data_IF_757157875850
#
_entry.id   IF_757157875850
#
_cell.length_a   1.000
_cell.length_b   1.000
_cell.length_c   1.000
_cell.angle_alpha   90.00
_cell.angle_beta   90.00
_cell.angle_gamma   90.00
#
_symmetry.space_group_name_H-M   'P 1'
#
loop_
_entity.id
_entity.type
_entity.pdbx_description
1 polymer ?
#
# COMPACT_ATOMS: atom_id res chain seq x y z
N UNK A 1 4.59 80.64 16.15
CA UNK A 1 3.22 80.02 16.32
C UNK A 1 3.82 78.58 15.74
N UNK A 2 4.24 77.28 16.31
CA UNK A 2 4.43 76.09 16.11
C UNK A 2 3.17 74.78 15.97
N UNK A 3 3.00 74.91 14.35
CA UNK A 3 2.15 73.66 14.59
C UNK A 3 2.01 72.22 14.65
N UNK A 4 1.93 71.84 15.60
CA UNK A 4 2.08 70.28 16.12
C UNK A 4 1.31 69.80 15.49
N UNK A 5 1.66 68.61 14.27
CA UNK A 5 1.17 67.56 13.54
C UNK A 5 1.43 66.19 14.29
N UNK A 6 -0.02 66.03 15.01
CA UNK A 6 0.16 64.36 15.78
C UNK A 6 0.31 63.24 14.32
N UNK A 7 0.92 63.06 14.16
CA UNK A 7 1.15 61.63 13.07
C UNK A 7 0.93 60.77 13.90
N UNK A 8 -0.16 59.94 14.72
CA UNK A 8 0.16 58.73 15.23
C UNK A 8 -1.10 57.84 15.88
N UNK A 9 -2.22 57.91 14.90
CA UNK A 9 -3.44 56.75 14.64
C UNK A 9 -3.15 55.75 13.74
N UNK A 10 -2.72 56.01 12.65
CA UNK A 10 -2.71 55.19 11.48
C UNK A 10 -1.88 54.16 11.69
N UNK A 11 -0.36 54.00 11.91
CA UNK A 11 0.74 53.11 11.90
C UNK A 11 0.28 52.00 12.88
N UNK A 12 -0.69 52.16 14.11
CA UNK A 12 -1.16 51.17 14.88
C UNK A 12 -2.07 50.34 14.09
N UNK A 13 -2.91 50.48 13.43
CA UNK A 13 -4.51 50.07 13.11
C UNK A 13 -3.63 49.35 11.94
N UNK A 14 -2.69 49.04 11.10
CA UNK A 14 -2.08 48.64 10.03
C UNK A 14 -1.17 47.53 10.47
N UNK A 15 -0.08 47.73 12.05
CA UNK A 15 0.17 46.62 12.25
C UNK A 15 -0.58 45.20 13.31
N UNK A 16 -2.04 45.80 13.83
CA UNK A 16 -2.97 44.72 14.20
C UNK A 16 -3.61 44.22 12.99
N UNK A 17 -3.81 44.31 12.20
CA UNK A 17 -4.46 43.96 11.15
C UNK A 17 -3.02 43.08 10.06
N UNK A 18 -1.90 43.09 10.42
CA UNK A 18 -0.75 42.48 10.16
C UNK A 18 -0.93 41.26 10.89
N UNK A 19 -0.58 41.28 11.91
CA UNK A 19 -0.75 40.11 13.35
C UNK A 19 -1.67 39.35 13.02
N UNK A 20 -3.47 39.66 12.55
CA UNK A 20 -4.32 39.06 13.08
C UNK A 20 -4.24 37.92 11.83
N UNK A 21 -3.76 38.71 10.13
CA UNK A 21 -3.93 38.03 9.27
C UNK A 21 -2.32 36.55 9.31
N UNK A 22 -1.48 36.71 9.90
CA UNK A 22 -0.27 35.88 10.31
C UNK A 22 -0.88 34.62 11.28
N UNK A 23 -1.97 35.03 11.85
CA UNK A 23 -2.55 34.20 13.48
C UNK A 23 -3.32 33.00 12.56
N UNK A 24 -4.05 33.82 11.44
CA UNK A 24 -5.23 33.27 10.89
C UNK A 24 -3.82 32.03 10.04
N UNK A 25 -2.95 32.38 9.23
CA UNK A 25 -2.31 31.17 8.23
C UNK A 25 -1.65 29.89 9.44
N UNK A 26 -1.27 30.45 10.57
CA UNK A 26 -1.01 29.17 11.43
C UNK A 26 -1.89 28.30 12.02
N UNK A 27 -3.00 28.67 11.94
CA UNK A 27 -4.69 28.19 12.10
C UNK A 27 -4.76 26.90 11.31
N UNK A 28 -3.67 26.57 9.65
CA UNK A 28 -3.71 25.54 9.02
C UNK A 28 -3.04 24.49 9.24
N UNK A 29 -4.18 23.22 10.46
CA UNK A 29 -3.17 22.32 10.56
C UNK A 29 -3.40 20.74 9.82
N UNK A 30 -2.06 20.42 9.50
CA UNK A 30 -2.18 19.93 8.60
C UNK A 30 -2.46 18.24 8.64
N UNK A 31 -3.65 18.78 7.89
CA UNK A 31 -4.32 16.85 8.49
C UNK A 31 -3.16 15.33 7.92
N UNK A 32 -3.27 14.89 8.87
CA UNK A 32 -2.31 13.97 8.73
C UNK A 32 -2.95 13.24 8.13
N UNK A 33 -2.54 12.82 6.64
CA UNK A 33 -2.84 11.80 5.78
C UNK A 33 -3.24 10.64 6.17
N UNK A 34 -3.66 10.00 7.30
CA UNK A 34 -3.21 7.92 7.83
C UNK A 34 -2.50 7.62 6.61
N UNK A 35 -1.13 7.07 7.07
CA UNK A 35 -0.06 7.04 5.84
C UNK A 35 -0.71 5.06 5.22
N UNK A 36 -1.12 5.54 3.93
CA UNK A 36 -1.79 4.57 3.62
C UNK A 36 -0.53 3.16 3.75
N UNK A 37 -1.23 1.87 3.69
CA UNK A 37 -0.03 0.95 3.79
C UNK A 37 0.73 0.66 2.16
N UNK A 38 1.45 0.74 1.76
CA UNK A 38 1.73 0.85 0.32
C UNK A 38 2.55 -0.62 0.17
N UNK A 39 2.08 -1.30 -0.61
CA UNK A 39 3.14 -2.39 -0.82
C UNK A 39 3.12 -3.25 -2.36
N UNK A 40 3.97 -3.65 -2.90
CA UNK A 40 4.32 -4.17 -3.90
C UNK A 40 3.69 -5.43 -3.97
N UNK A 41 3.09 -5.92 -5.27
CA UNK A 41 1.95 -7.08 -5.34
C UNK A 41 3.29 -8.08 -5.11
N UNK A 42 2.44 -9.32 -4.76
CA UNK A 42 3.16 -10.64 -4.54
C UNK A 42 4.97 -10.55 -3.26
N UNK A 43 4.87 -9.26 -2.52
CA UNK A 43 5.40 -8.82 -1.34
C UNK A 43 4.47 -8.78 -0.39
N UNK A 44 5.41 -9.22 1.24
CA UNK A 44 4.67 -8.56 2.17
C UNK A 44 5.43 -7.33 3.09
N UNK A 45 4.35 -7.29 3.77
CA UNK A 45 4.62 -6.09 4.74
C UNK A 45 4.32 -5.96 6.22
N UNK A 46 5.18 -5.83 7.05
CA UNK A 46 5.14 -5.93 8.24
C UNK A 46 4.50 -4.82 8.75
N UNK A 47 3.36 -4.90 9.65
CA UNK A 47 2.59 -3.54 10.31
C UNK A 47 2.39 -4.25 11.89
N UNK A 48 2.32 -2.59 12.41
CA UNK A 48 2.23 -3.06 13.87
C UNK A 48 0.15 -3.19 13.68
N UNK A 49 -0.27 -4.11 14.77
CA UNK A 49 -2.13 -3.76 15.42
C UNK A 49 -1.78 -2.99 16.27
N UNK A 50 -2.83 -2.73 16.03
CA UNK A 50 -3.16 -1.12 17.07
C UNK A 50 -3.58 -2.15 18.67
N UNK A 51 -3.56 -1.86 19.91
CA UNK A 51 -3.63 -2.33 21.20
C UNK A 51 -4.89 -2.37 21.11
N UNK A 52 -5.68 -3.66 22.12
CA UNK A 52 -6.70 -4.04 21.95
C UNK A 52 -7.38 -5.02 21.07
N UNK A 53 -7.03 -4.99 19.78
CA UNK A 53 -7.40 -5.33 18.20
C UNK A 53 -8.00 -6.71 18.38
N UNK A 54 -9.10 -7.18 17.78
CA UNK A 54 -9.25 -8.82 17.96
C UNK A 54 -9.79 -9.14 17.13
N UNK A 55 -10.40 -8.33 15.97
CA UNK A 55 -10.80 -8.48 14.35
C UNK A 55 -9.92 -7.66 13.71
N UNK A 56 -9.54 -8.36 12.61
CA UNK A 56 -8.77 -7.59 11.21
C UNK A 56 -9.92 -7.87 10.05
N UNK A 57 -10.67 -6.97 9.37
CA UNK A 57 -11.13 -7.08 8.37
C UNK A 57 -10.61 -6.27 7.09
N UNK A 58 -10.33 -6.93 6.22
CA UNK A 58 -9.63 -6.25 4.61
C UNK A 58 -10.90 -6.62 4.10
N UNK A 59 -11.02 -5.43 3.46
CA UNK A 59 -12.16 -4.67 2.47
C UNK A 59 -12.30 -5.35 0.96
N UNK A 60 -11.42 -6.03 0.40
CA UNK A 60 -11.03 -6.57 -0.82
C UNK A 60 -9.75 -7.87 -0.46
N UNK A 61 -9.98 -9.02 -0.35
CA UNK A 61 -9.30 -10.21 -0.05
C UNK A 61 -9.16 -10.70 -1.39
N UNK A 62 -8.88 -10.07 -2.42
CA UNK A 62 -8.12 -10.37 -3.71
C UNK A 62 -7.14 -9.11 -4.15
N UNK A 63 -7.13 -7.74 -3.50
CA UNK A 63 -6.23 -7.22 -3.47
C UNK A 63 -5.22 -7.09 -2.62
N UNK A 64 -5.60 -7.45 -1.26
CA UNK A 64 -4.65 -7.79 -0.01
C UNK A 64 -5.27 -8.77 1.15
N UNK A 65 -4.00 -9.75 1.81
CA UNK A 65 -4.35 -9.99 2.58
C UNK A 65 -3.61 -10.17 3.98
N UNK A 66 -4.06 -10.36 5.33
CA UNK A 66 -3.51 -10.03 6.56
C UNK A 66 -3.52 -11.41 7.31
N UNK A 67 -2.02 -11.48 8.16
CA UNK A 67 -2.24 -12.38 8.95
C UNK A 67 -2.05 -11.92 10.23
N UNK A 68 -2.17 -12.22 11.41
CA UNK A 68 -1.64 -11.64 12.76
C UNK A 68 -0.42 -12.82 13.05
N UNK A 69 -0.03 -12.28 13.38
CA UNK A 69 1.18 -13.14 14.31
C UNK A 69 1.69 -12.55 16.12
N UNK A 70 2.42 -13.59 16.37
CA UNK A 70 2.52 -13.37 17.64
C UNK A 70 3.24 -11.67 18.11
N UNK A 71 3.20 -11.17 19.39
CA UNK A 71 3.91 -10.12 19.54
C UNK A 71 2.98 -8.51 19.01
N UNK A 72 1.61 -8.73 18.59
CA UNK A 72 0.75 -7.25 17.90
C UNK A 72 1.56 -7.26 16.43
N UNK A 73 2.48 -7.82 15.93
CA UNK A 73 2.23 -7.50 14.22
C UNK A 73 1.32 -8.40 13.56
N UNK A 74 1.31 -7.56 12.43
CA UNK A 74 0.80 -8.24 11.36
C UNK A 74 1.46 -8.60 10.10
N UNK A 75 1.09 -9.32 8.88
CA UNK A 75 2.05 -9.32 7.88
C UNK A 75 0.55 -9.13 7.14
N UNK A 76 0.89 -7.80 6.10
CA UNK A 76 0.17 -7.70 4.72
C UNK A 76 0.79 -8.31 3.86
N UNK A 77 -0.28 -8.93 2.69
CA UNK A 77 0.46 -9.43 1.63
C UNK A 77 -0.29 -8.90 1.19
N UNK A 78 0.63 -8.13 -0.45
CA UNK A 78 -0.22 -7.53 -1.93
C UNK A 78 -0.11 -8.82 -2.30
N UNK A 79 -2.00 -9.13 -2.77
CA UNK A 79 -2.22 -10.39 -3.85
C UNK A 79 -2.58 -10.15 -5.41
N UNK A 80 -3.57 -8.54 -5.48
CA UNK A 80 -3.62 -7.99 -6.73
C UNK A 80 -3.39 -6.71 -6.80
N UNK A 81 -3.39 -5.70 -7.93
CA UNK A 81 -3.11 -3.98 -8.01
C UNK A 81 -4.73 -3.85 -7.45
N UNK A 82 -4.68 -2.88 -6.79
CA UNK A 82 -5.49 -1.71 -6.03
C UNK A 82 -5.61 -1.40 -4.87
N UNK A 83 -6.33 -0.38 -4.67
CA UNK A 83 -6.67 -0.14 -3.28
C UNK A 83 -7.63 -0.82 -2.49
N UNK A 84 -7.54 -0.99 -1.02
CA UNK A 84 -8.74 -1.67 -0.20
C UNK A 84 -8.41 -0.75 0.74
N UNK A 85 -8.75 -1.17 1.93
CA UNK A 85 -8.89 -0.90 3.29
C UNK A 85 -8.27 -2.09 4.29
N UNK A 86 -8.15 -1.83 5.20
CA UNK A 86 -7.79 -2.76 6.49
C UNK A 86 -8.38 -1.76 7.60
N UNK A 87 -9.41 -2.63 8.64
CA UNK A 87 -10.13 -2.20 9.60
C UNK A 87 -9.98 -3.35 10.89
N UNK A 88 -9.70 -2.71 11.95
CA UNK A 88 -9.19 -2.62 13.12
C UNK A 88 -10.32 -2.82 14.10
N UNK A 89 -10.83 -3.95 15.14
CA UNK A 89 -12.07 -3.43 15.62
C UNK A 89 -11.94 -4.62 17.10
N UNK A 90 -11.80 -3.67 18.40
CA UNK A 90 -12.12 -3.90 19.36
C UNK A 90 -13.39 -5.28 19.65
N UNK A 91 -13.05 -6.13 20.58
CA UNK A 91 -14.08 -7.22 21.39
C UNK A 91 -15.45 -6.30 21.07
N UNK A 92 -16.08 -5.60 21.45
CA UNK A 92 -17.37 -4.73 21.22
C UNK A 92 -17.81 -4.39 19.71
N UNK A 93 -16.83 -4.42 18.70
CA UNK A 93 -16.85 -4.04 17.58
C UNK A 93 -16.62 -2.83 17.24
N UNK A 94 -15.85 -1.90 18.10
CA UNK A 94 -15.43 -0.76 17.96
C UNK A 94 -14.23 -0.47 16.80
N UNK A 95 -13.95 0.33 16.26
CA UNK A 95 -13.06 0.77 15.13
C UNK A 95 -11.87 1.54 15.61
N UNK A 96 -10.68 0.67 15.75
CA UNK A 96 -9.71 1.30 16.50
C UNK A 96 -9.01 1.85 15.22
N UNK A 97 -9.16 1.47 14.05
CA UNK A 97 -8.08 1.89 12.97
C UNK A 97 -8.94 1.61 11.89
N UNK A 98 -8.58 2.46 10.39
CA UNK A 98 -9.12 2.09 9.19
C UNK A 98 -7.92 2.59 8.50
N UNK A 99 -7.23 1.63 7.73
CA UNK A 99 -5.87 2.85 7.45
C UNK A 99 -6.54 2.06 5.50
N UNK A 100 -5.98 2.73 4.58
CA UNK A 100 -5.98 2.19 2.94
C UNK A 100 -4.45 1.40 3.06
N UNK A 101 -4.93 0.37 2.04
CA UNK A 101 -3.97 -0.34 1.92
C UNK A 101 -3.65 -0.53 0.02
N UNK A 102 -2.80 0.18 -0.55
CA UNK A 102 -2.70 0.04 -1.57
C UNK A 102 -1.44 -1.09 -2.31
N UNK A 103 -1.80 -1.52 -3.07
CA UNK A 103 -0.77 -2.54 -4.14
C UNK A 103 -0.77 -2.20 -5.36
N UNK A 104 0.94 -1.63 -5.39
CA UNK A 104 1.34 -1.72 -6.37
C UNK A 104 1.85 -2.33 -7.50
N UNK A 105 2.54 -2.38 -8.57
CA UNK A 105 3.12 -2.97 -9.47
C UNK A 105 4.81 -3.00 -9.10
N UNK A 106 5.28 -4.56 -9.36
CA UNK A 106 6.99 -3.80 -9.41
C UNK A 106 7.50 -3.24 -10.13
N UNK A 107 8.49 -2.61 -9.82
CA UNK A 107 9.96 -1.65 -10.74
C UNK A 107 9.95 -2.13 -11.96
N UNK A 108 10.12 -3.51 -11.69
CA UNK A 108 11.07 -4.77 -13.00
C UNK A 108 9.28 -5.01 -13.67
N UNK A 109 8.32 -5.04 -13.90
CA UNK A 109 7.34 -5.28 -14.35
C UNK A 109 7.24 -4.55 -15.96
N UNK A 110 7.59 -5.19 -16.78
CA UNK A 110 7.61 -5.18 -17.83
C UNK A 110 6.10 -5.33 -18.77
N UNK A 111 5.09 -4.70 -19.23
CA UNK A 111 4.04 -5.15 -20.27
C UNK A 111 4.36 -4.78 -22.02
N UNK A 112 4.08 -5.97 -22.09
CA UNK A 112 4.19 -6.10 -24.06
C UNK A 112 3.00 -6.04 -24.83
N UNK A 113 2.61 -5.72 -25.40
CA UNK A 113 1.14 -6.35 -26.64
C UNK A 113 1.70 -6.32 -27.70
N UNK A 114 0.96 -7.95 -28.02
CA UNK A 114 1.52 -8.26 -29.44
C UNK A 114 -0.54 -8.36 -30.30
N UNK A 115 -0.66 -7.47 -30.81
CA UNK A 115 -1.59 -6.95 -31.42
C UNK A 115 -2.16 -6.81 -29.80
N UNK A 116 -3.33 -7.40 -29.79
CA UNK A 116 -4.13 -7.85 -28.91
C UNK A 116 -4.09 -8.30 -27.62
N UNK A 117 -3.15 -8.81 -27.90
CA UNK A 117 -2.49 -9.85 -26.50
C UNK A 117 -1.64 -9.00 -25.29
N UNK A 118 -2.46 -8.90 -24.25
CA UNK A 118 -1.32 -8.15 -23.14
C UNK A 118 -0.61 -9.67 -22.67
N UNK A 119 0.91 -9.42 -22.51
CA UNK A 119 1.92 -10.01 -21.93
C UNK A 119 2.59 -9.31 -20.83
N UNK A 120 2.99 -10.42 -19.78
CA UNK A 120 3.71 -9.31 -18.38
C UNK A 120 5.15 -10.25 -18.06
N UNK A 121 5.85 -9.52 -18.21
CA UNK A 121 7.12 -9.80 -17.92
C UNK A 121 8.10 -8.99 -16.58
N UNK A 122 8.96 -9.93 -16.10
CA UNK A 122 9.81 -9.50 -14.64
C UNK A 122 11.10 -9.43 -15.43
N UNK A 123 11.44 -8.23 -15.37
CA UNK A 123 13.18 -7.26 -16.08
C UNK A 123 13.90 -7.50 -15.05
N UNK A 124 14.43 -8.16 -14.39
CA UNK A 124 15.82 -7.89 -13.32
C UNK A 124 16.77 -9.03 -13.07
N UNK A 125 18.26 -8.92 -14.51
CA UNK A 125 18.47 -7.71 -15.04
C UNK A 125 17.52 -8.79 -16.67
N UNK A 126 17.74 -9.83 -16.26
CA UNK A 126 17.01 -10.50 -17.55
C UNK A 126 14.84 -10.51 -17.33
N UNK A 127 13.98 -10.73 -18.92
CA UNK A 127 13.50 -10.31 -18.64
C UNK A 127 12.95 -11.93 -18.58
N UNK A 128 11.80 -12.35 -17.89
CA UNK A 128 11.14 -13.67 -17.45
C UNK A 128 9.85 -13.54 -17.49
N UNK A 129 9.22 -14.76 -17.85
CA UNK A 129 7.55 -14.28 -17.75
C UNK A 129 7.11 -14.58 -16.69
N UNK A 130 6.04 -13.74 -16.06
CA UNK A 130 5.07 -13.82 -14.96
C UNK A 130 4.04 -13.70 -15.03
N UNK A 131 3.09 -14.62 -13.96
CA UNK A 131 1.45 -14.17 -14.01
C UNK A 131 1.07 -13.32 -13.66
N UNK A 132 0.33 -12.34 -14.27
CA UNK A 132 0.16 -11.20 -14.24
C UNK A 132 -1.88 -11.29 -14.56
N UNK A 133 -2.57 -10.81 -13.35
CA UNK A 133 -4.27 -10.82 -13.90
C UNK A 133 -3.88 -9.25 -15.30
N UNK A 134 -4.96 -10.33 -16.18
CA UNK A 134 -5.15 -9.05 -17.44
C UNK A 134 -4.29 -9.43 -18.59
N UNK A 135 -3.52 -10.37 -18.52
CA UNK A 135 -2.46 -10.97 -19.45
C UNK A 135 -3.50 -11.83 -20.51
N UNK A 136 -3.26 -12.28 -21.86
CA UNK A 136 -4.30 -13.17 -22.27
C UNK A 136 -4.25 -14.27 -21.91
N UNK A 137 -5.44 -15.06 -22.22
CA UNK A 137 -5.51 -16.06 -21.50
C UNK A 137 -4.91 -17.03 -21.99
N UNK A 138 -4.04 -17.29 -23.39
CA UNK A 138 -3.20 -18.54 -23.84
C UNK A 138 -1.83 -18.12 -23.41
N UNK A 139 -0.94 -17.16 -22.87
CA UNK A 139 -0.10 -16.65 -22.13
C UNK A 139 -0.25 -16.86 -20.62
N UNK A 140 -1.54 -16.32 -20.36
CA UNK A 140 -1.34 -16.99 -18.91
C UNK A 140 -1.39 -18.34 -18.43
N UNK A 141 -2.82 -19.28 -19.29
CA UNK A 141 -2.69 -20.76 -19.07
C UNK A 141 -0.88 -21.38 -19.30
N UNK A 142 -0.35 -21.05 -20.34
CA UNK A 142 0.60 -21.45 -20.92
C UNK A 142 1.95 -21.32 -19.65
N UNK A 143 2.36 -19.92 -19.31
CA UNK A 143 3.03 -19.99 -17.72
C UNK A 143 2.49 -20.46 -16.31
N UNK A 144 1.28 -20.56 -16.40
CA UNK A 144 0.33 -21.35 -15.26
C UNK A 144 1.05 -22.81 -15.29
N UNK A 145 0.62 -23.32 -16.36
CA UNK A 145 1.07 -25.14 -16.95
C UNK A 145 2.60 -25.10 -16.69
N UNK A 146 3.22 -24.34 -17.26
CA UNK A 146 4.87 -24.59 -16.81
C UNK A 146 5.38 -24.80 -15.50
N UNK A 147 4.73 -23.86 -14.86
CA UNK A 147 5.05 -23.51 -13.52
C UNK A 147 4.19 -24.50 -12.56
N UNK A 148 3.32 -24.89 -12.95
CA UNK A 148 2.85 -26.33 -12.46
C UNK A 148 3.25 -27.46 -12.49
N UNK A 149 4.15 -27.88 -13.79
CA UNK A 149 4.55 -28.78 -14.18
C UNK A 149 6.16 -28.61 -13.51
N UNK A 150 6.87 -27.50 -13.13
CA UNK A 150 8.21 -27.38 -12.77
C UNK A 150 7.98 -27.76 -11.22
N UNK A 151 6.98 -27.23 -10.59
CA UNK A 151 6.56 -27.48 -9.38
C UNK A 151 6.19 -29.10 -9.18
N UNK A 152 5.75 -30.02 -9.67
CA UNK A 152 5.41 -31.18 -9.62
C UNK A 152 6.59 -31.76 -10.01
N UNK A 153 7.23 -31.45 -10.35
CA UNK A 153 8.68 -32.43 -10.80
C UNK A 153 9.61 -32.27 -9.50
N UNK A 154 10.06 -31.00 -8.84
CA UNK A 154 10.40 -30.61 -7.76
C UNK A 154 9.82 -31.18 -6.38
N UNK A 155 8.76 -31.72 -6.25
CA UNK A 155 7.68 -32.84 -5.40
C UNK A 155 8.21 -33.78 -5.34
N UNK A 156 8.55 -34.43 -6.62
CA UNK A 156 8.85 -35.92 -6.80
C UNK A 156 10.58 -36.29 -6.58
N UNK A 157 11.51 -35.22 -6.97
CA UNK A 157 13.01 -35.22 -6.86
C UNK A 157 13.49 -35.39 -4.49
N UNK A 158 12.03 -34.70 -4.42
CA UNK A 158 12.51 -34.71 -2.58
C UNK A 158 12.20 -36.40 -1.86
N UNK A 159 11.41 -36.83 -3.16
CA UNK A 159 10.32 -38.28 -2.55
C UNK A 159 11.43 -39.41 -2.67
N UNK A 160 12.79 -39.38 -4.10
CA UNK A 160 13.59 -39.88 -3.88
C UNK A 160 14.49 -39.99 -3.01
N UNK A 161 14.59 -38.74 -2.28
CA UNK A 161 16.01 -38.68 -1.42
C UNK A 161 15.40 -38.94 0.04
N UNK A 162 14.34 -39.36 0.12
CA UNK A 162 13.93 -40.03 1.73
C UNK A 162 13.88 -41.48 1.69
N UNK A 163 14.02 -42.13 0.90
CA UNK A 163 13.91 -43.56 0.45
C UNK A 163 15.56 -44.60 0.66
N UNK A 164 16.27 -43.51 1.00
CA UNK A 164 18.50 -43.59 1.14
C UNK A 164 18.35 -43.20 1.87
N UNK A 165 18.31 -44.36 3.32
CA UNK A 165 18.69 -43.74 4.35
C UNK A 165 18.66 -45.32 4.97
#
# INVERSE_FOLDING_TARGET
>A
MCANVTLTPLIRQGARAAAAAVAMCAALSTASADDAISIVLDQARIAKVPERTTTLVVGNPLIADVSIQSGGTMVVTGKGYGVTNLIALDRAGKVLSDQLVQVKSPNDSVVVYRGIARESYSCAPDCERRITLGDSPEYFDATLGETGNRNARAQQGQTVGTTAR
#
